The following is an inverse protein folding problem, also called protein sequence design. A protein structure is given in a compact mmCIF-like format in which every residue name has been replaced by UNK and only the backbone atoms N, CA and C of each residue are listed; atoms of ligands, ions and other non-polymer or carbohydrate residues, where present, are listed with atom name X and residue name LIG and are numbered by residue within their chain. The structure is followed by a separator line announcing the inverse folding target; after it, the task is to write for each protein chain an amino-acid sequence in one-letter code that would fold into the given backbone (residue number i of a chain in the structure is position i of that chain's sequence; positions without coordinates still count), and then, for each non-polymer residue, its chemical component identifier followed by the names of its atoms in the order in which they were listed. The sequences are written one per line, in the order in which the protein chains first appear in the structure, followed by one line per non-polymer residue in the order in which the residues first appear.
data_IF_851091630231
#
_entry.id   IF_851091630231
#
_cell.length_a   1.000
_cell.length_b   1.000
_cell.length_c   1.000
_cell.angle_alpha   90.00
_cell.angle_beta   90.00
_cell.angle_gamma   90.00
#
_symmetry.space_group_name_H-M   'P 1'
#
loop_
_entity.id
_entity.type
_entity.pdbx_description
1 polymer ?
#
# COMPACT_ATOMS: atom_id res chain seq x y z
N UNK A 1 -61.38 48.89 2.77
CA UNK A 1 -60.17 48.80 2.37
C UNK A 1 -60.49 47.53 2.67
N UNK A 2 -60.51 46.72 1.37
CA UNK A 2 -60.30 44.81 1.76
C UNK A 2 -59.00 44.39 1.94
N UNK A 3 -58.77 44.15 3.27
CA UNK A 3 -57.85 43.20 4.19
C UNK A 3 -57.77 42.27 2.85
N UNK A 4 -56.94 41.93 2.48
CA UNK A 4 -56.14 40.43 1.41
C UNK A 4 -55.93 40.04 2.99
N UNK A 5 -56.84 38.63 3.29
CA UNK A 5 -56.41 37.88 4.16
C UNK A 5 -54.94 36.98 3.26
N UNK A 6 -53.86 37.16 3.67
CA UNK A 6 -52.39 37.25 3.27
C UNK A 6 -52.65 35.44 3.83
N UNK A 7 -52.95 34.45 2.89
CA UNK A 7 -53.08 32.77 3.74
C UNK A 7 -51.98 32.22 3.36
N UNK A 8 -50.68 32.24 4.39
CA UNK A 8 -50.11 31.77 4.58
C UNK A 8 -50.19 30.55 4.88
N UNK A 9 -49.38 29.83 4.07
CA UNK A 9 -48.87 28.14 4.09
C UNK A 9 -48.02 27.22 3.94
N UNK A 10 -47.72 26.16 5.14
CA UNK A 10 -46.61 25.44 5.33
C UNK A 10 -45.93 24.60 4.01
N UNK A 11 -44.47 25.07 4.14
CA UNK A 11 -43.53 24.84 3.07
C UNK A 11 -43.35 23.27 2.66
N UNK A 12 -43.92 22.94 4.01
CA UNK A 12 -43.11 21.21 4.27
C UNK A 12 -44.92 20.53 3.32
N UNK A 13 -45.68 21.23 4.01
CA UNK A 13 -47.10 20.08 3.79
C UNK A 13 -48.34 20.82 3.06
N UNK A 14 -47.87 21.99 2.60
CA UNK A 14 -48.91 22.94 2.00
C UNK A 14 -50.37 22.93 2.88
N UNK A 15 -50.45 22.82 4.36
CA UNK A 15 -51.51 23.15 5.35
C UNK A 15 -51.61 24.68 5.24
N UNK A 16 -53.16 25.36 5.22
CA UNK A 16 -52.90 26.60 6.03
C UNK A 16 -52.53 26.74 6.94
N UNK A 17 -51.29 27.70 7.70
CA UNK A 17 -50.68 28.05 8.54
C UNK A 17 -51.92 28.74 9.73
N UNK A 18 -52.29 28.72 11.17
CA UNK A 18 -52.77 29.28 11.91
C UNK A 18 -52.58 30.98 12.02
N UNK A 19 -53.78 31.90 11.86
CA UNK A 19 -53.97 32.83 11.78
C UNK A 19 -53.27 33.83 13.92
N UNK A 20 -52.21 34.71 13.52
CA UNK A 20 -51.86 34.61 14.78
C UNK A 20 -50.51 35.99 14.76
N UNK A 21 -50.00 36.68 15.79
CA UNK A 21 -49.10 37.62 15.62
C UNK A 21 -47.59 37.18 14.78
N UNK A 22 -47.66 36.02 14.85
CA UNK A 22 -46.19 35.37 13.98
C UNK A 22 -46.90 34.79 12.99
N UNK A 23 -47.77 35.07 12.76
CA UNK A 23 -48.33 33.88 10.74
C UNK A 23 -47.52 34.48 9.43
N UNK A 24 -46.80 35.80 9.86
CA UNK A 24 -46.13 36.30 8.61
C UNK A 24 -44.54 35.37 8.66
N UNK A 25 -44.16 35.30 9.63
CA UNK A 25 -42.82 34.60 9.84
C UNK A 25 -42.98 32.98 10.40
N UNK A 26 -43.61 32.56 10.71
CA UNK A 26 -43.72 31.20 10.49
C UNK A 26 -43.95 30.75 9.03
N UNK A 27 -43.23 29.39 8.66
CA UNK A 27 -42.30 28.48 7.57
C UNK A 27 -43.12 27.39 7.99
N UNK A 28 -43.34 27.07 8.86
CA UNK A 28 -43.35 25.41 9.07
C UNK A 28 -44.89 25.05 9.96
N UNK A 29 -45.72 24.43 9.93
CA UNK A 29 -47.48 24.04 10.29
C UNK A 29 -47.01 23.83 11.90
N UNK A 30 -45.54 22.63 12.04
CA UNK A 30 -45.33 22.22 13.18
C UNK A 30 -43.60 21.52 12.86
N UNK A 31 -43.08 21.20 14.44
CA UNK A 31 -41.66 20.71 14.49
C UNK A 31 -41.63 19.66 13.51
N UNK A 32 -42.74 18.59 12.97
CA UNK A 32 -42.25 17.28 11.97
C UNK A 32 -42.37 17.84 10.45
N UNK A 33 -42.68 19.14 10.33
CA UNK A 33 -42.49 19.65 9.05
C UNK A 33 -41.55 20.55 8.91
N UNK A 34 -40.67 21.09 9.84
CA UNK A 34 -39.66 21.78 10.17
C UNK A 34 -38.29 20.95 9.39
N UNK A 35 -38.24 19.66 10.67
CA UNK A 35 -37.66 18.72 10.46
C UNK A 35 -37.43 17.69 9.40
N UNK A 36 -38.47 17.73 9.22
CA UNK A 36 -38.53 17.19 7.49
C UNK A 36 -37.31 17.78 6.51
N UNK A 37 -37.90 18.92 5.78
CA UNK A 37 -37.54 20.24 5.37
C UNK A 37 -35.66 20.43 5.53
N UNK A 38 -35.55 20.18 7.10
CA UNK A 38 -34.29 20.37 7.42
C UNK A 38 -33.07 18.83 6.82
N UNK A 39 -33.89 18.08 7.26
CA UNK A 39 -33.47 16.75 6.50
C UNK A 39 -32.96 16.49 4.91
N UNK A 40 -34.19 17.36 4.53
CA UNK A 40 -34.22 17.26 2.86
C UNK A 40 -32.98 17.98 2.81
N UNK A 41 -32.96 19.68 3.11
CA UNK A 41 -31.37 20.05 3.10
C UNK A 41 -30.23 19.25 3.41
N UNK A 42 -30.12 18.87 4.26
CA UNK A 42 -29.25 18.07 5.25
C UNK A 42 -28.19 17.20 3.91
N UNK A 43 -29.42 16.22 3.53
CA UNK A 43 -29.80 15.04 2.38
C UNK A 43 -28.79 15.92 1.03
N UNK A 44 -29.56 17.15 0.77
CA UNK A 44 -28.79 17.65 -0.49
C UNK A 44 -27.58 17.47 -0.54
N UNK A 45 -27.19 18.91 0.83
CA UNK A 45 -25.90 19.38 1.18
C UNK A 45 -24.66 17.72 1.19
N UNK A 46 -25.09 16.72 1.69
CA UNK A 46 -24.25 15.61 1.62
C UNK A 46 -24.24 15.11 0.14
N UNK A 47 -25.40 15.08 -0.50
CA UNK A 47 -25.21 14.68 -2.34
C UNK A 47 -24.24 15.81 -2.78
N UNK A 48 -24.54 17.21 -2.61
CA UNK A 48 -23.66 17.57 -2.97
C UNK A 48 -21.68 17.89 -2.98
N UNK A 49 -21.83 17.86 -1.85
CA UNK A 49 -20.64 17.37 -1.04
C UNK A 49 -19.92 15.74 -1.77
N UNK A 50 -20.81 15.47 -2.46
CA UNK A 50 -20.45 13.88 -2.56
C UNK A 50 -19.86 13.95 -4.21
N UNK A 51 -20.76 15.19 -5.03
CA UNK A 51 -20.93 15.42 -6.09
C UNK A 51 -19.04 16.16 -6.40
N UNK A 52 -18.95 17.01 -5.26
CA UNK A 52 -17.45 17.55 -5.12
C UNK A 52 -16.29 16.98 -5.26
N UNK A 53 -16.53 15.29 -5.21
CA UNK A 53 -15.77 14.36 -4.90
C UNK A 53 -14.40 13.94 -5.61
N UNK A 54 -12.89 13.98 -5.44
CA UNK A 54 -12.14 13.74 -6.48
C UNK A 54 -12.15 12.75 -7.35
N UNK A 55 -11.93 12.42 -8.17
CA UNK A 55 -11.77 11.39 -9.51
C UNK A 55 -10.99 9.77 -8.88
N UNK A 56 -11.22 9.10 -8.80
CA UNK A 56 -11.13 7.83 -8.93
C UNK A 56 -9.83 7.72 -8.92
N UNK A 57 -8.85 7.03 -8.06
CA UNK A 57 -7.18 7.50 -8.15
C UNK A 57 -6.53 6.48 -8.92
N UNK A 58 -7.06 5.57 -9.39
CA UNK A 58 -6.79 4.73 -9.91
C UNK A 58 -6.84 4.75 -11.60
N UNK A 59 -8.27 5.13 -11.98
CA UNK A 59 -8.84 5.37 -13.77
C UNK A 59 -8.98 6.60 -13.75
N UNK A 60 -8.80 7.66 -12.87
CA UNK A 60 -9.59 8.93 -13.28
C UNK A 60 -11.24 9.22 -13.36
N UNK A 61 -11.93 8.03 -13.23
CA UNK A 61 -13.53 8.19 -13.50
C UNK A 61 -14.26 8.75 -12.16
N UNK A 62 -15.58 9.00 -12.39
CA UNK A 62 -16.26 9.70 -11.23
C UNK A 62 -16.18 8.35 -9.76
N UNK A 63 -16.33 8.96 -8.61
CA UNK A 63 -16.83 7.74 -7.60
C UNK A 63 -18.30 7.87 -7.41
N UNK A 64 -19.08 7.01 -7.41
CA UNK A 64 -20.44 6.97 -7.09
C UNK A 64 -20.79 7.11 -6.11
N UNK A 65 -21.87 8.40 -5.95
CA UNK A 65 -22.35 9.22 -4.76
C UNK A 65 -23.20 8.05 -3.70
N UNK A 66 -23.46 7.02 -4.11
CA UNK A 66 -24.03 6.62 -3.13
C UNK A 66 -22.92 5.50 -2.10
N UNK A 67 -21.34 5.70 -2.69
CA UNK A 67 -20.44 5.13 -1.41
C UNK A 67 -20.11 6.15 -0.37
N UNK A 68 -19.80 5.05 0.35
CA UNK A 68 -18.48 6.16 1.52
C UNK A 68 -18.17 7.51 0.98
N UNK A 69 -18.12 8.45 2.02
CA UNK A 69 -17.83 10.13 1.63
C UNK A 69 -16.36 9.31 1.86
N UNK A 70 -15.40 8.79 2.45
CA UNK A 70 -14.38 8.41 2.37
C UNK A 70 -13.54 7.29 1.27
N UNK A 71 -14.56 6.94 0.18
CA UNK A 71 -14.11 6.30 -0.82
C UNK A 71 -13.68 6.35 -1.80
N UNK A 72 -12.35 6.49 -1.95
CA UNK A 72 -11.01 6.94 -3.01
C UNK A 72 -10.94 6.10 -4.35
N UNK A 73 -11.88 5.44 -4.30
CA UNK A 73 -11.83 4.65 -5.61
C UNK A 73 -13.27 4.14 -6.18
N UNK A 74 -13.28 4.36 -7.40
CA UNK A 74 -15.01 4.20 -8.10
C UNK A 74 -15.61 2.51 -8.13
N UNK A 75 -14.23 1.63 -7.93
CA UNK A 75 -14.87 0.24 -7.83
C UNK A 75 -14.03 -0.41 -6.82
N UNK A 76 -14.21 -1.94 -6.52
CA UNK A 76 -13.37 -2.56 -5.80
C UNK A 76 -12.20 -3.04 -6.42
N UNK A 77 -12.16 -3.06 -7.87
CA UNK A 77 -11.11 -3.73 -8.96
C UNK A 77 -10.26 -2.70 -9.25
N UNK A 78 -10.82 -1.22 -8.95
CA UNK A 78 -9.86 0.25 -8.69
C UNK A 78 -9.14 0.00 -7.39
N UNK A 79 -9.67 -0.22 -6.44
CA UNK A 79 -8.93 -0.28 -5.32
C UNK A 79 -7.99 -1.17 -4.67
N UNK A 80 -8.59 -2.54 -5.64
CA UNK A 80 -7.34 -3.40 -5.79
C UNK A 80 -5.93 -3.63 -6.25
N UNK A 81 -6.18 -2.85 -7.55
CA UNK A 81 -5.09 -2.39 -7.99
C UNK A 81 -4.32 -0.76 -7.47
N UNK A 82 -4.97 0.12 -7.49
CA UNK A 82 -4.75 0.68 -6.86
C UNK A 82 -3.63 0.94 -5.70
N UNK A 83 -4.27 -0.37 -4.69
CA UNK A 83 -3.64 -1.09 -3.69
C UNK A 83 -2.33 -1.92 -3.55
N UNK A 84 -2.78 -2.72 -4.65
CA UNK A 84 -0.81 -3.24 -4.58
C UNK A 84 -0.06 -2.05 -5.54
N UNK A 85 -0.65 -1.49 -6.36
CA UNK A 85 0.83 -0.42 -7.10
C UNK A 85 0.89 0.54 -5.55
N UNK A 86 0.55 1.04 -4.89
CA UNK A 86 0.82 1.63 -3.77
C UNK A 86 1.94 0.60 -2.80
N UNK A 87 1.23 -0.47 -2.33
CA UNK A 87 2.18 -1.80 -1.52
C UNK A 87 3.22 -1.94 -2.57
N UNK A 88 3.49 -1.74 -3.58
CA UNK A 88 4.65 -2.37 -4.64
C UNK A 88 5.58 -1.48 -4.28
N UNK A 89 5.17 0.05 -4.11
CA UNK A 89 6.05 1.19 -4.32
C UNK A 89 6.69 0.85 -2.74
N UNK A 90 5.87 0.84 -1.51
CA UNK A 90 6.03 1.16 -0.60
C UNK A 90 7.02 -0.22 0.02
N UNK A 91 7.30 -1.46 -0.40
CA UNK A 91 7.58 -2.02 -0.52
C UNK A 91 8.96 -2.75 -1.27
N UNK A 92 9.37 -1.57 -2.11
CA UNK A 92 10.69 -1.30 -3.11
C UNK A 92 12.05 -1.37 -2.11
N UNK A 93 12.71 -2.66 -2.93
CA UNK A 93 13.89 -2.78 -1.86
C UNK A 93 15.14 -2.85 -3.22
N UNK A 94 16.39 -2.29 -2.66
CA UNK A 94 17.32 -2.29 -3.63
C UNK A 94 17.90 -3.80 -4.00
N UNK A 95 18.14 -4.32 -4.79
CA UNK A 95 18.81 -6.03 -4.95
C UNK A 95 20.45 -5.28 -4.52
N UNK A 96 20.50 -6.02 -3.48
CA UNK A 96 22.27 -6.45 -3.48
C UNK A 96 23.12 -6.55 -4.36
N UNK A 97 22.62 -7.52 -5.40
CA UNK A 97 23.62 -7.69 -6.50
C UNK A 97 23.80 -6.85 -7.50
N UNK A 98 22.26 -6.65 -8.08
CA UNK A 98 22.45 -5.65 -9.59
C UNK A 98 21.69 -4.29 -9.09
N UNK A 99 21.79 -4.25 -7.65
CA UNK A 99 21.22 -2.27 -7.34
C UNK A 99 20.09 -2.04 -8.09
N UNK A 100 19.44 -2.62 -8.90
CA UNK A 100 17.86 -2.54 -9.23
C UNK A 100 17.05 -2.40 -8.23
N UNK A 101 15.92 -1.61 -8.32
CA UNK A 101 15.09 -1.86 -7.34
C UNK A 101 14.22 -2.81 -7.21
N UNK A 102 13.19 -3.53 -6.74
CA UNK A 102 12.65 -4.91 -6.67
C UNK A 102 11.53 -4.95 -5.31
N UNK A 103 10.16 -5.63 -5.88
CA UNK A 103 9.30 -5.91 -5.03
C UNK A 103 9.36 -7.51 -4.27
N UNK A 104 10.43 -7.60 -2.32
CA UNK A 104 10.32 -8.54 -2.56
C UNK A 104 9.10 -9.60 -2.31
N UNK A 105 9.03 -10.96 -2.16
CA UNK A 105 8.01 -11.76 -1.72
C UNK A 105 8.22 -12.22 -0.64
N UNK A 106 9.06 -12.42 -0.14
CA UNK A 106 9.54 -12.45 1.37
C UNK A 106 10.08 -11.16 2.12
N UNK A 107 10.06 -11.03 3.18
CA UNK A 107 10.34 -10.04 3.80
C UNK A 107 12.27 -10.16 4.42
N UNK A 108 12.55 -11.08 4.20
CA UNK A 108 14.16 -11.28 3.93
C UNK A 108 14.35 -11.49 2.89
N UNK A 109 13.94 -12.08 2.22
CA UNK A 109 14.10 -11.83 0.03
C UNK A 109 15.63 -10.35 0.45
N UNK A 110 16.71 -10.52 0.08
CA UNK A 110 17.93 -9.58 -0.19
C UNK A 110 18.01 -9.52 -1.87
N UNK A 111 17.65 -10.44 -2.50
CA UNK A 111 18.14 -10.37 -3.98
C UNK A 111 16.56 -10.17 -4.90
N UNK A 112 17.03 -9.71 -6.07
CA UNK A 112 15.38 -9.65 -7.00
C UNK A 112 15.35 -10.55 -7.52
N UNK A 113 16.12 -12.32 -7.72
CA UNK A 113 15.52 -13.37 -8.43
C UNK A 113 16.71 -14.43 -7.55
N UNK A 114 16.81 -15.44 -8.46
CA UNK A 114 17.41 -16.54 -8.13
C UNK A 114 18.60 -16.46 -8.63
N UNK A 115 18.94 -15.26 -10.12
CA UNK A 115 19.81 -15.43 -10.74
C UNK A 115 21.03 -14.26 -9.60
N UNK A 116 20.63 -13.28 -9.45
CA UNK A 116 20.95 -12.60 -8.76
C UNK A 116 21.55 -13.13 -7.01
N UNK A 117 21.03 -13.78 -7.00
CA UNK A 117 21.15 -14.67 -5.88
C UNK A 117 22.32 -16.02 -5.91
N UNK A 118 22.52 -16.15 -7.21
CA UNK A 118 23.19 -17.75 -7.56
C UNK A 118 24.60 -16.68 -7.79
N UNK A 119 24.42 -15.44 -8.44
CA UNK A 119 25.57 -14.43 -8.86
C UNK A 119 26.64 -14.55 -7.31
N UNK A 120 25.30 -13.59 -6.42
CA UNK A 120 26.71 -12.86 -5.09
C UNK A 120 26.72 -14.52 -4.38
N UNK A 121 26.49 -15.73 -4.53
CA UNK A 121 27.26 -16.56 -4.18
C UNK A 121 28.61 -17.16 -4.69
N UNK A 122 28.38 -16.98 -6.24
CA UNK A 122 29.27 -17.33 -7.16
C UNK A 122 30.99 -16.55 -6.26
N UNK A 123 30.52 -15.22 -6.21
CA UNK A 123 31.48 -14.31 -5.38
C UNK A 123 32.15 -15.27 -4.20
N UNK A 124 31.16 -15.75 -3.47
CA UNK A 124 32.11 -16.67 -2.34
C UNK A 124 33.06 -17.63 -2.97
N UNK A 125 32.70 -17.74 -3.98
CA UNK A 125 34.05 -18.94 -4.80
C UNK A 125 34.88 -18.35 -5.32
N UNK A 126 35.79 -17.31 -4.96
CA UNK A 126 36.85 -16.10 -6.21
C UNK A 126 37.83 -17.48 -5.90
N UNK A 127 38.80 -17.21 -6.97
CA UNK A 127 40.17 -17.72 -6.67
C UNK A 127 40.93 -17.47 -5.79
N UNK A 128 41.34 -18.71 -5.24
CA UNK A 128 42.69 -18.33 -4.31
C UNK A 128 43.72 -19.64 -4.11
N UNK A 129 44.67 -18.86 -3.48
CA UNK A 129 45.68 -20.31 -3.38
C UNK A 129 45.50 -21.30 -2.44
N UNK A 130 46.01 -22.91 -3.24
CA UNK A 130 46.10 -23.93 -2.40
C UNK A 130 46.75 -23.58 -1.01
N UNK A 131 46.46 -23.65 0.23
CA UNK A 131 46.95 -23.58 1.60
C UNK A 131 48.18 -24.22 1.84
N UNK A 132 48.44 -25.53 0.82
CA UNK A 132 49.63 -26.50 0.67
C UNK A 132 50.77 -26.23 -0.32
N UNK A 133 50.31 -26.16 -1.59
CA UNK A 133 50.80 -26.18 -2.81
C UNK A 133 50.63 -24.77 -3.24
N UNK A 134 49.96 -23.60 -3.17
CA UNK A 134 50.13 -22.60 -3.49
C UNK A 134 49.31 -22.57 -4.91
N UNK A 135 48.85 -23.88 -5.46
CA UNK A 135 48.19 -23.79 -6.28
C UNK A 135 46.76 -23.40 -6.48
N UNK A 136 46.48 -22.20 -8.24
CA UNK A 136 45.25 -21.26 -7.95
C UNK A 136 44.03 -22.33 -8.03
N UNK A 137 43.41 -22.01 -7.32
CA UNK A 137 41.91 -23.03 -7.41
C UNK A 137 40.89 -21.92 -7.76
N UNK A 138 40.81 -22.02 -9.28
CA UNK A 138 40.00 -21.11 -9.79
C UNK A 138 38.55 -21.40 -9.40
N UNK A 139 38.00 -22.87 -9.10
CA UNK A 139 36.47 -22.67 -8.62
C UNK A 139 36.48 -23.51 -7.54
N UNK A 140 36.42 -22.71 -6.10
CA UNK A 140 36.45 -23.64 -5.19
C UNK A 140 34.85 -24.35 -4.85
N UNK A 141 34.80 -25.84 -5.17
CA UNK A 141 33.42 -26.34 -4.76
C UNK A 141 33.14 -25.44 -3.62
N UNK A 142 33.03 -25.23 -2.56
CA UNK A 142 32.51 -24.45 -1.37
C UNK A 142 33.28 -23.64 -0.95
N UNK A 143 32.67 -22.22 -0.81
CA UNK A 143 33.55 -21.36 -0.18
C UNK A 143 34.47 -21.41 1.23
N UNK A 144 34.76 -22.58 1.82
CA UNK A 144 34.99 -22.97 2.83
C UNK A 144 36.33 -23.74 2.63
N UNK A 145 36.58 -24.21 0.82
CA UNK A 145 37.40 -24.86 0.23
C UNK A 145 38.96 -24.05 0.71
N UNK A 146 39.93 -25.10 1.31
CA UNK A 146 41.11 -24.08 1.52
C UNK A 146 42.22 -25.05 0.52
N UNK A 147 41.97 -26.26 0.26
CA UNK A 147 43.12 -26.44 -0.82
C UNK A 147 42.44 -27.46 -1.94
N UNK A 148 43.40 -27.40 -2.99
CA UNK A 148 43.09 -27.74 -4.07
C UNK A 148 42.57 -29.30 -4.71
N UNK A 149 43.15 -30.06 -3.58
CA UNK A 149 42.55 -31.46 -3.66
C UNK A 149 42.67 -32.66 -2.40
N UNK A 150 41.65 -33.37 -2.48
CA UNK A 150 42.13 -34.13 -0.98
C UNK A 150 43.18 -34.50 -1.17
N UNK A 151 44.44 -34.76 -1.48
CA UNK A 151 45.90 -34.85 -1.48
C UNK A 151 46.21 -34.28 -0.49
N UNK A 152 46.43 -32.78 -0.88
CA UNK A 152 47.24 -31.52 -0.02
C UNK A 152 45.97 -31.22 1.11
N UNK A 153 45.07 -31.51 1.20
CA UNK A 153 44.45 -31.73 2.53
C UNK A 153 44.35 -32.95 3.69
N UNK A 154 44.79 -33.75 3.08
CA UNK A 154 45.62 -34.75 3.81
C UNK A 154 47.18 -34.39 4.07
N UNK A 155 47.88 -34.08 3.37
CA UNK A 155 49.36 -33.49 3.72
C UNK A 155 49.26 -32.21 4.60
N UNK A 156 48.63 -31.71 4.56
CA UNK A 156 48.28 -30.62 5.43
C UNK A 156 47.87 -30.85 6.80
N UNK A 157 46.95 -31.94 7.10
CA UNK A 157 46.87 -32.43 8.50
C UNK A 157 47.74 -33.90 9.09
N UNK A 158 48.19 -33.76 8.28
CA UNK A 158 49.44 -34.63 8.69
C UNK A 158 50.87 -33.88 9.17
N UNK A 159 51.28 -32.89 8.76
CA UNK A 159 51.69 -31.74 9.04
C UNK A 159 51.37 -30.92 10.40
N UNK A 160 50.39 -30.86 10.38
CA UNK A 160 49.50 -30.38 11.43
C UNK A 160 49.70 -31.08 12.77
N UNK A 161 49.53 -32.69 12.75
CA UNK A 161 49.77 -33.25 13.11
C UNK A 161 51.01 -33.45 14.31
N UNK A 162 51.97 -33.24 13.30
CA UNK A 162 53.64 -33.53 13.86
C UNK A 162 53.87 -32.26 14.41
N UNK A 163 53.70 -31.24 13.75
CA UNK A 163 53.29 -29.66 14.33
C UNK A 163 53.24 -29.70 15.86
N UNK A 164 51.92 -30.56 16.52
CA UNK A 164 51.19 -30.90 17.30
C UNK A 164 52.41 -31.58 18.95
N UNK A 165 53.12 -32.25 18.24
CA UNK A 165 53.83 -33.73 18.62
C UNK A 165 54.98 -33.00 19.07
N UNK A 166 55.22 -31.88 18.63
CA UNK A 166 56.84 -31.55 18.80
C UNK A 166 56.93 -30.10 19.55
N UNK A 167 55.44 -29.82 20.13
CA UNK A 167 55.44 -28.87 21.34
C UNK A 167 54.89 -29.54 22.61
#
# INVERSE_FOLDING_TARGET
MTDALFKTFCKGCGTELPSGPYAEVRQWCSQKCYMRAYHDLDKQARLDAKRARPPCKQCGGPVAIHKDRRAVYCSVQCQRKGGRAEWRLRLARICEHCRKPYVPNTKDQRFCGQWCRAQATIRKHHPRPCEWCDTMIENPRRAAAKYCCSTCAARARVAAKRAKNEI
#
